data_IF_037740693685
#
_entry.id   IF_037740693685
#
_cell.length_a   1.000
_cell.length_b   1.000
_cell.length_c   1.000
_cell.angle_alpha   90.00
_cell.angle_beta   90.00
_cell.angle_gamma   90.00
#
_symmetry.space_group_name_H-M   'P 1'
#
loop_
_entity.id
_entity.type
_entity.pdbx_description
1 polymer ?
#
# COMPACT_ATOMS: atom_id res chain seq x y z
N UNK A 1 -27.45 31.87 6.76
CA UNK A 1 -28.16 30.69 7.06
C UNK A 1 -29.64 30.25 5.98
N UNK A 2 -29.82 30.84 5.14
CA UNK A 2 -31.06 30.50 4.05
C UNK A 2 -30.73 29.15 3.27
N UNK A 3 -29.22 29.27 2.92
CA UNK A 3 -28.87 28.27 2.18
C UNK A 3 -28.94 26.93 2.52
N UNK A 4 -28.64 26.84 4.00
CA UNK A 4 -28.34 25.67 5.04
C UNK A 4 -29.65 24.89 4.81
N UNK A 5 -30.95 25.73 5.39
CA UNK A 5 -32.26 25.37 5.09
C UNK A 5 -32.83 24.48 3.63
N UNK A 6 -31.94 24.72 2.53
CA UNK A 6 -32.33 24.19 1.04
C UNK A 6 -31.49 23.02 0.70
N UNK A 7 -30.03 22.61 1.45
CA UNK A 7 -29.28 21.81 0.98
C UNK A 7 -28.80 21.19 2.32
N UNK A 8 -28.56 19.81 2.48
CA UNK A 8 -28.37 18.89 3.43
C UNK A 8 -26.41 19.31 4.26
N UNK A 9 -26.34 19.22 5.17
CA UNK A 9 -25.37 19.94 5.92
C UNK A 9 -23.63 19.28 5.33
N UNK A 10 -24.17 17.94 4.45
CA UNK A 10 -23.09 17.26 4.09
C UNK A 10 -22.87 17.91 2.51
N UNK A 11 -23.79 18.47 1.83
CA UNK A 11 -23.96 18.98 0.63
C UNK A 11 -23.15 20.55 0.55
N UNK A 12 -23.78 20.93 1.89
CA UNK A 12 -23.07 22.54 1.79
C UNK A 12 -21.53 21.81 2.10
N UNK A 13 -21.33 21.35 3.13
CA UNK A 13 -19.56 20.94 3.45
C UNK A 13 -18.84 21.21 2.12
N UNK A 14 -19.64 20.14 1.67
CA UNK A 14 -19.00 19.62 0.01
C UNK A 14 -19.00 21.25 -0.90
N UNK A 15 -19.70 21.66 -0.90
CA UNK A 15 -19.90 23.10 -1.99
C UNK A 15 -19.44 24.65 -2.17
N UNK A 16 -19.48 24.31 -0.13
CA UNK A 16 -19.13 25.82 0.19
C UNK A 16 -17.88 25.76 0.92
N UNK A 17 -17.39 24.46 1.77
CA UNK A 17 -15.82 24.36 2.91
C UNK A 17 -15.45 23.73 1.90
N UNK A 18 -15.43 23.05 0.53
CA UNK A 18 -14.38 22.30 0.11
C UNK A 18 -13.90 20.88 0.56
N UNK A 19 -15.19 20.08 1.17
CA UNK A 19 -14.86 19.07 2.04
C UNK A 19 -15.39 17.67 1.35
N UNK A 20 -14.11 17.03 1.29
CA UNK A 20 -14.76 16.40 0.20
C UNK A 20 -15.79 14.77 0.68
N UNK A 21 -16.39 14.99 -0.45
CA UNK A 21 -18.07 13.70 0.16
C UNK A 21 -17.59 12.27 -0.19
N UNK A 22 -16.53 12.30 -1.15
CA UNK A 22 -16.08 11.19 -1.50
C UNK A 22 -15.56 10.06 -0.16
N UNK A 23 -15.80 10.43 0.90
CA UNK A 23 -15.30 9.94 2.40
C UNK A 23 -16.13 9.87 3.19
N UNK A 24 -17.63 9.55 3.27
CA UNK A 24 -18.53 9.39 4.45
C UNK A 24 -18.48 7.97 4.69
N UNK A 25 -17.53 7.13 4.00
CA UNK A 25 -17.25 5.65 4.37
C UNK A 25 -16.21 5.30 4.82
N UNK A 26 -14.91 6.49 4.72
CA UNK A 26 -13.27 6.15 5.29
C UNK A 26 -13.34 5.43 5.87
N UNK A 27 -12.64 4.33 6.34
CA UNK A 27 -11.79 3.83 7.70
C UNK A 27 -11.36 4.64 8.60
N UNK A 28 -10.76 6.12 8.22
CA UNK A 28 -10.24 6.93 8.87
C UNK A 28 -11.07 8.51 8.50
N UNK A 29 -11.43 8.99 9.39
CA UNK A 29 -12.77 10.10 9.32
C UNK A 29 -11.53 11.72 8.94
N UNK A 30 -12.01 12.34 8.09
CA UNK A 30 -11.42 13.29 7.34
C UNK A 30 -10.77 14.13 8.38
N UNK A 31 -11.89 14.23 9.81
CA UNK A 31 -11.10 15.35 10.71
C UNK A 31 -10.03 14.69 11.13
N UNK A 32 -10.01 13.27 11.29
CA UNK A 32 -8.94 12.82 12.16
C UNK A 32 -7.78 13.15 11.31
N UNK A 33 -7.34 12.92 9.68
CA UNK A 33 -6.75 12.82 8.49
C UNK A 33 -5.85 14.26 8.51
N UNK A 34 -6.88 15.06 8.84
CA UNK A 34 -6.39 16.78 8.42
C UNK A 34 -5.53 16.71 9.73
N UNK A 35 -5.94 16.21 11.05
CA UNK A 35 -5.46 16.51 12.39
C UNK A 35 -3.85 15.26 12.46
N UNK A 36 -3.84 14.82 11.58
CA UNK A 36 -2.70 13.63 11.75
C UNK A 36 -1.46 14.72 11.55
N UNK A 37 -0.19 14.48 12.34
CA UNK A 37 1.48 15.06 12.29
C UNK A 37 1.51 14.88 11.02
N UNK A 38 2.35 15.46 10.16
CA UNK A 38 2.86 15.20 9.16
C UNK A 38 4.39 15.14 9.21
N UNK A 39 5.16 14.41 8.85
CA UNK A 39 6.85 14.61 8.66
C UNK A 39 7.05 14.40 7.26
N UNK A 40 7.86 15.90 7.13
CA UNK A 40 8.84 15.67 6.23
C UNK A 40 9.41 14.73 5.52
N UNK A 41 9.62 14.10 4.25
CA UNK A 41 10.38 13.23 3.98
C UNK A 41 11.71 14.24 4.11
N UNK A 42 12.68 12.65 4.13
CA UNK A 42 14.53 13.08 4.05
C UNK A 42 14.91 13.21 2.77
N UNK A 43 14.14 13.06 1.55
CA UNK A 43 14.47 12.53 0.25
C UNK A 43 13.40 12.43 -0.24
N UNK A 44 12.95 12.98 -1.44
CA UNK A 44 11.57 12.92 -2.14
C UNK A 44 12.11 12.91 -4.13
N UNK A 45 11.93 11.55 -4.84
CA UNK A 45 12.36 12.13 -6.01
C UNK A 45 11.33 10.98 -6.94
N UNK A 46 10.77 10.95 -7.88
CA UNK A 46 9.63 11.00 -8.93
C UNK A 46 8.46 9.73 -7.74
N UNK A 47 7.73 10.45 -7.10
CA UNK A 47 6.77 9.23 -6.28
C UNK A 47 7.35 8.75 -5.36
N UNK A 48 8.50 8.87 -4.77
CA UNK A 48 9.39 7.98 -3.44
C UNK A 48 9.70 9.02 -2.92
N UNK A 49 8.75 8.76 -1.28
CA UNK A 49 9.44 9.63 -0.10
C UNK A 49 9.73 8.59 0.81
N UNK A 50 11.14 9.18 1.31
CA UNK A 50 12.12 8.66 1.89
C UNK A 50 12.25 8.85 3.14
N UNK A 51 11.19 8.65 4.37
CA UNK A 51 11.41 9.02 5.86
C UNK A 51 12.47 8.60 6.86
N UNK A 52 13.01 7.59 6.33
CA UNK A 52 14.31 7.02 6.73
C UNK A 52 14.99 6.08 6.05
N UNK A 53 16.06 6.31 6.04
CA UNK A 53 17.20 5.40 5.31
C UNK A 53 17.34 3.87 5.57
N UNK A 54 17.28 2.53 5.24
CA UNK A 54 17.66 1.61 5.57
C UNK A 54 18.38 1.29 6.76
N UNK A 55 18.83 1.12 7.21
CA UNK A 55 19.94 0.35 8.50
C UNK A 55 20.08 -1.22 8.03
N UNK A 56 21.13 -1.47 8.72
CA UNK A 56 21.89 -3.07 8.74
C UNK A 56 21.30 -3.09 9.50
N UNK A 57 20.87 -4.88 9.59
CA UNK A 57 20.48 -6.00 10.84
C UNK A 57 18.71 -5.78 10.78
N UNK A 58 18.15 -4.25 10.09
CA UNK A 58 16.48 -4.42 10.64
C UNK A 58 16.02 -4.89 9.34
N UNK A 59 14.64 -5.40 10.04
CA UNK A 59 13.61 -5.99 8.92
C UNK A 59 12.64 -4.62 8.71
N UNK A 60 12.48 -4.94 7.33
CA UNK A 60 11.31 -4.30 6.82
C UNK A 60 9.93 -5.45 6.51
N UNK A 61 9.16 -4.83 6.07
CA UNK A 61 7.64 -5.35 4.97
C UNK A 61 7.42 -3.97 4.16
N UNK A 62 7.44 -4.43 2.69
CA UNK A 62 6.67 -3.53 2.12
C UNK A 62 5.34 -3.92 1.35
N UNK A 63 4.40 -3.10 1.84
CA UNK A 63 2.76 -3.72 1.09
C UNK A 63 2.76 -2.52 -0.03
N UNK A 64 2.22 -3.09 -1.12
CA UNK A 64 1.56 -2.93 -2.31
C UNK A 64 0.29 -2.73 -2.95
N UNK A 65 -0.46 -1.39 -2.93
CA UNK A 65 -1.58 -1.92 -3.86
C UNK A 65 -1.42 -1.17 -5.57
N UNK A 66 -2.08 -1.85 -6.44
CA UNK A 66 -2.16 -2.00 -8.15
C UNK A 66 -3.03 -1.22 -8.45
N UNK A 67 -2.29 0.11 -9.10
CA UNK A 67 -3.90 0.71 -10.05
C UNK A 67 -3.28 0.19 -11.79
N UNK A 68 -4.17 0.67 -12.95
CA UNK A 68 -3.68 0.62 -14.14
C UNK A 68 -2.89 1.45 -14.57
N UNK A 69 -2.81 2.51 -13.59
CA UNK A 69 -1.58 3.64 -14.35
C UNK A 69 -2.44 4.37 -15.34
N UNK A 70 -3.93 4.89 -15.54
CA UNK A 70 -4.49 6.13 -16.48
C UNK A 70 -4.79 6.70 -15.59
N UNK A 71 -4.12 7.38 -14.78
CA UNK A 71 -4.40 8.54 -13.97
C UNK A 71 -5.81 8.68 -12.62
N UNK A 72 -6.20 8.00 -12.95
CA UNK A 72 -7.54 8.15 -11.85
C UNK A 72 -6.96 7.18 -10.73
N UNK A 73 -6.24 6.19 -10.01
CA UNK A 73 -5.77 5.94 -9.07
C UNK A 73 -4.24 5.70 -9.22
N UNK A 74 -4.04 5.82 -7.97
CA UNK A 74 -2.73 5.60 -7.74
C UNK A 74 -2.28 3.90 -7.47
N UNK A 75 -1.19 3.49 -8.25
CA UNK A 75 -0.65 2.70 -7.59
C UNK A 75 0.32 3.19 -6.78
N UNK A 76 0.54 2.39 -5.75
CA UNK A 76 1.49 2.84 -4.40
C UNK A 76 2.40 2.23 -3.75
N UNK A 77 2.70 1.74 -2.76
CA UNK A 77 3.47 1.08 -1.63
C UNK A 77 3.55 1.61 -0.52
N UNK A 78 4.09 1.20 0.93
CA UNK A 78 4.48 2.06 1.96
C UNK A 78 5.68 0.47 2.52
N UNK A 79 6.97 1.40 2.78
CA UNK A 79 7.69 0.34 3.64
C UNK A 79 8.00 1.03 5.07
N UNK A 80 7.68 -0.36 5.75
CA UNK A 80 7.60 -0.62 7.46
C UNK A 80 8.64 -1.30 7.73
N UNK A 81 9.26 -0.36 8.58
CA UNK A 81 10.19 -1.27 9.45
C UNK A 81 9.64 -1.27 10.88
N UNK A 82 9.69 -2.92 10.75
CA UNK A 82 8.63 -4.00 11.60
C UNK A 82 9.80 -4.43 12.91
N UNK A 83 11.45 -4.33 12.70
CA UNK A 83 12.24 -4.60 13.67
C UNK A 83 11.95 -4.43 15.11
N UNK A 84 11.30 -3.13 15.85
CA UNK A 84 10.91 -3.03 17.06
C UNK A 84 9.28 -2.34 16.76
N UNK A 85 8.61 -2.36 18.21
CA UNK A 85 6.89 -1.77 18.45
C UNK A 85 7.71 -0.46 18.93
N UNK A 86 7.06 0.73 18.21
CA UNK A 86 5.94 0.48 17.34
C UNK A 86 6.39 0.62 16.26
N UNK A 87 5.69 0.02 15.18
CA UNK A 87 6.26 0.39 13.59
C UNK A 87 6.31 1.29 13.46
N UNK A 88 7.15 1.71 12.50
CA UNK A 88 7.43 3.07 11.35
C UNK A 88 7.49 2.76 9.85
N UNK A 89 6.57 3.81 9.19
CA UNK A 89 6.57 4.07 8.20
C UNK A 89 7.79 4.84 8.11
N UNK A 90 9.05 3.51 7.15
CA UNK A 90 10.00 4.21 6.42
C UNK A 90 10.11 5.49 5.26
N UNK A 91 9.42 4.79 4.27
CA UNK A 91 9.22 5.18 3.35
C UNK A 91 7.70 4.82 2.47
N UNK A 92 7.70 5.99 1.35
CA UNK A 92 6.07 5.91 0.47
C UNK A 92 6.40 5.91 -0.95
N UNK A 93 5.90 5.21 -1.15
CA UNK A 93 5.96 5.93 -3.09
C UNK A 93 4.19 5.67 -3.63
N UNK A 94 3.92 6.76 -4.59
CA UNK A 94 2.94 6.77 -5.23
C UNK A 94 2.88 7.32 -6.50
N UNK A 95 2.10 6.95 -7.84
CA UNK A 95 2.09 6.94 -8.58
C UNK A 95 1.01 6.80 -9.83
N UNK A 96 0.07 7.65 -10.46
CA UNK A 96 -0.93 7.43 -10.77
C UNK A 96 -1.51 6.95 -12.48
N UNK A 97 0.36 7.31 -13.09
CA UNK A 97 0.64 7.00 -14.21
C UNK A 97 1.45 5.93 -14.61
N UNK A 98 2.39 5.86 -13.44
CA UNK A 98 3.51 4.05 -13.62
C UNK A 98 2.05 2.78 -14.12
N UNK A 99 2.52 2.53 -15.12
CA UNK A 99 1.95 1.32 -16.07
C UNK A 99 2.64 -0.26 -14.89
N UNK A 100 1.77 -0.75 -15.00
CA UNK A 100 1.68 -2.57 -14.05
C UNK A 100 2.89 -3.05 -14.41
N UNK A 101 2.99 -2.98 -15.63
CA UNK A 101 4.76 -3.79 -16.53
C UNK A 101 5.74 -3.20 -15.70
N UNK A 102 5.73 -1.71 -15.45
CA UNK A 102 7.30 -1.03 -14.85
C UNK A 102 6.89 -1.25 -13.03
N UNK A 103 5.88 -0.96 -12.23
CA UNK A 103 6.01 -1.75 -11.10
C UNK A 103 6.39 -2.05 -10.24
N UNK A 104 6.45 -3.27 -10.93
CA UNK A 104 7.21 -4.40 -9.90
C UNK A 104 8.88 -3.88 -9.89
N UNK A 105 9.31 -3.74 -10.95
CA UNK A 105 10.85 -2.71 -11.53
C UNK A 105 10.79 -2.00 -9.74
N UNK A 106 10.78 -1.38 -9.55
CA UNK A 106 10.39 -0.14 -9.00
C UNK A 106 10.20 -0.44 -7.14
N UNK A 107 8.87 -1.42 -7.05
CA UNK A 107 8.53 -2.42 -5.74
C UNK A 107 10.23 -3.44 -5.59
N UNK A 108 11.27 -4.05 -6.65
CA UNK A 108 12.01 -4.60 -6.36
C UNK A 108 13.41 -3.86 -5.58
N UNK A 109 13.54 -2.65 -6.73
CA UNK A 109 14.35 -1.60 -6.71
C UNK A 109 14.27 -1.36 -4.76
N UNK A 110 13.25 -0.81 -4.56
CA UNK A 110 13.34 -0.72 -2.98
C UNK A 110 12.99 -1.58 -2.26
N UNK A 111 12.31 -2.72 -2.51
CA UNK A 111 12.81 -3.76 -1.50
C UNK A 111 13.80 -4.04 -1.07
N UNK A 112 14.60 -4.32 -2.23
CA UNK A 112 16.08 -4.99 -2.17
C UNK A 112 16.71 -3.67 -1.12
N UNK A 113 17.05 -2.76 -1.48
CA UNK A 113 17.52 -1.70 -0.71
C UNK A 113 17.94 -1.22 0.64
N UNK A 114 15.83 -1.79 1.10
CA UNK A 114 15.36 -2.07 2.37
C UNK A 114 15.82 -3.55 2.82
N UNK A 115 17.58 -3.56 2.70
CA UNK A 115 17.16 -5.50 3.29
C UNK A 115 16.59 -6.51 2.93
N UNK A 116 16.55 -6.66 1.73
CA UNK A 116 15.45 -7.80 1.11
C UNK A 116 13.94 -7.51 1.64
N UNK A 117 13.60 -6.33 1.93
CA UNK A 117 11.97 -6.35 2.30
C UNK A 117 11.00 -7.46 1.86
N UNK A 118 10.09 -7.82 3.02
CA UNK A 118 9.28 -8.94 2.81
C UNK A 118 8.29 -7.85 1.85
N UNK A 119 7.65 -8.43 0.97
CA UNK A 119 6.78 -7.59 0.30
C UNK A 119 5.72 -8.21 0.12
N UNK A 120 4.56 -8.03 0.34
CA UNK A 120 2.77 -7.96 0.37
C UNK A 120 2.42 -7.12 -0.82
N UNK A 121 2.04 -7.82 -1.68
CA UNK A 121 1.15 -7.17 -3.28
C UNK A 121 -0.46 -7.77 -2.67
N UNK A 122 -1.30 -6.45 -3.06
CA UNK A 122 -2.75 -6.41 -3.06
C UNK A 122 -2.97 -7.24 -4.38
N UNK A 123 -3.21 -8.48 -4.72
CA UNK A 123 -3.70 -9.11 -6.13
C UNK A 123 -5.14 -9.13 -6.08
N UNK A 124 -5.88 -8.30 -6.04
CA UNK A 124 -7.20 -7.36 -6.64
C UNK A 124 -6.87 -7.18 -7.90
N UNK A 125 -7.15 -7.21 -8.90
CA UNK A 125 -7.88 -6.89 -10.19
C UNK A 125 -6.05 -7.71 -10.71
N UNK A 126 -5.17 -5.79 -11.18
CA UNK A 126 -3.92 -6.02 -11.73
C UNK A 126 -3.33 -6.07 -10.96
N UNK A 127 -3.23 -6.43 -10.23
CA UNK A 127 -2.18 -6.82 -8.81
C UNK A 127 -1.59 -8.35 -8.81
N UNK A 128 -2.42 -9.01 -9.39
CA UNK A 128 -1.42 -10.69 -9.75
C UNK A 128 -0.65 -10.22 -10.71
N UNK A 129 -0.64 -9.65 -12.25
CA UNK A 129 -0.17 -9.55 -12.40
C UNK A 129 1.44 -9.06 -12.07
N UNK A 130 1.44 -7.99 -11.11
CA UNK A 130 2.88 -7.51 -10.57
C UNK A 130 3.05 -8.37 -9.17
N UNK A 131 2.31 -9.19 -8.91
CA UNK A 131 3.32 -10.09 -7.89
C UNK A 131 3.93 -11.47 -9.04
N UNK A 132 3.29 -12.44 -9.33
CA UNK A 132 3.77 -13.03 -10.46
C UNK A 132 5.23 -12.40 -11.31
N UNK A 133 4.66 -11.28 -11.88
CA UNK A 133 6.27 -10.43 -12.36
C UNK A 133 7.30 -10.56 -10.97
N UNK A 134 7.10 -9.97 -9.79
CA UNK A 134 7.87 -10.22 -8.83
C UNK A 134 8.31 -11.69 -8.63
N UNK A 135 7.85 -12.46 -8.76
CA UNK A 135 7.87 -13.97 -8.13
C UNK A 135 8.95 -14.86 -9.29
N UNK A 136 8.41 -14.57 -10.57
CA UNK A 136 8.62 -15.90 -11.74
C UNK A 136 9.91 -15.08 -12.62
N UNK A 137 9.50 -13.33 -13.25
CA UNK A 137 10.66 -12.77 -13.90
C UNK A 137 11.43 -11.97 -13.27
N UNK A 138 11.22 -11.74 -12.04
CA UNK A 138 12.53 -10.84 -11.17
C UNK A 138 13.27 -12.16 -10.24
N UNK A 139 12.29 -12.92 -9.69
CA UNK A 139 12.84 -14.52 -8.58
C UNK A 139 13.01 -13.89 -7.69
N UNK A 140 12.29 -12.58 -7.08
CA UNK A 140 12.04 -11.51 -6.03
C UNK A 140 11.86 -12.88 -4.65
N UNK A 141 12.64 -13.50 -3.49
CA UNK A 141 12.45 -14.80 -2.60
C UNK A 141 10.94 -14.24 -1.87
N UNK A 142 11.52 -13.10 -1.27
CA UNK A 142 10.60 -12.83 -0.11
C UNK A 142 9.47 -12.51 -0.45
N UNK A 143 8.18 -12.25 -0.92
CA UNK A 143 7.12 -12.62 -1.38
C UNK A 143 6.06 -13.13 -0.30
N UNK A 144 5.32 -12.27 0.35
CA UNK A 144 4.25 -13.02 0.94
C UNK A 144 3.32 -13.42 0.60
N UNK A 145 2.84 -14.89 1.08
CA UNK A 145 2.21 -15.96 0.22
C UNK A 145 0.53 -15.51 0.96
N UNK A 146 -0.37 -15.51 0.91
CA UNK A 146 -1.47 -16.38 1.35
C UNK A 146 -1.87 -17.44 1.05
N UNK A 147 -2.56 -18.43 2.01
CA UNK A 147 -2.79 -19.27 2.59
C UNK A 147 -4.40 -19.23 1.90
N UNK A 148 -5.07 -20.16 0.98
CA UNK A 148 -6.36 -20.29 0.53
C UNK A 148 -7.66 -20.63 1.86
N UNK A 149 -6.71 -21.14 3.20
CA UNK A 149 -7.49 -21.53 4.25
C UNK A 149 -7.47 -20.58 5.31
N UNK A 150 -7.35 -19.51 4.85
CA UNK A 150 -8.40 -18.72 6.26
C UNK A 150 -7.66 -18.11 7.50
N UNK A 151 -5.70 -18.42 7.21
CA UNK A 151 -4.95 -18.07 7.85
C UNK A 151 -3.50 -16.66 7.06
N UNK A 152 -4.53 -15.51 7.31
CA UNK A 152 -3.87 -14.71 6.60
C UNK A 152 -2.49 -14.54 7.56
N UNK A 153 -1.90 -14.03 6.76
CA UNK A 153 -0.20 -13.42 7.23
C UNK A 153 0.67 -14.88 7.94
N UNK A 154 0.52 -16.11 7.32
CA UNK A 154 1.74 -16.95 6.93
C UNK A 154 2.83 -16.53 6.07
N UNK A 155 4.31 -15.96 6.55
CA UNK A 155 5.22 -16.06 5.89
C UNK A 155 5.83 -17.54 5.43
N UNK A 156 5.22 -17.80 4.60
CA UNK A 156 5.74 -19.70 3.94
C UNK A 156 7.15 -19.35 3.32
N UNK A 157 7.93 -19.37 4.33
CA UNK A 157 9.94 -19.84 4.08
C UNK A 157 9.25 -21.65 3.59
N UNK A 158 9.89 -22.07 2.95
CA UNK A 158 9.90 -22.90 1.82
C UNK A 158 9.22 -24.45 2.67
N UNK A 159 8.35 -24.74 2.31
CA UNK A 159 7.35 -25.83 2.87
C UNK A 159 5.65 -26.04 2.59
N UNK A 160 5.81 -26.84 1.16
CA UNK A 160 4.66 -26.93 1.28
C UNK A 160 3.69 -28.13 1.87
N UNK A 161 2.94 -28.44 2.77
CA UNK A 161 2.00 -28.85 2.93
C UNK A 161 0.91 -28.47 3.19
N UNK A 162 -0.11 -29.33 1.83
CA UNK A 162 -1.60 -29.34 1.23
C UNK A 162 -2.54 -28.66 1.15
N UNK A 163 -2.03 -26.60 1.02
CA UNK A 163 -2.96 -26.03 0.78
C UNK A 163 -2.16 -25.00 -1.19
N UNK A 164 -3.28 -24.78 -1.94
CA UNK A 164 -2.74 -23.76 -2.64
C UNK A 164 -2.51 -22.28 -2.05
N UNK A 165 -1.08 -22.42 -2.29
CA UNK A 165 -0.85 -20.74 -1.93
C UNK A 165 -0.61 -20.11 -2.92
N UNK A 166 -1.28 -18.75 -2.41
CA UNK A 166 -1.77 -17.31 -3.05
C UNK A 166 -0.89 -16.02 -3.06
N UNK A 167 0.06 -15.92 -4.06
CA UNK A 167 0.95 -14.69 -4.11
C UNK A 167 -0.08 -13.46 -3.90
N UNK A 168 0.80 -12.94 -2.83
CA UNK A 168 -0.18 -11.47 -2.26
C UNK A 168 -1.30 -11.84 -1.38
N UNK A 169 -2.52 -10.69 -1.04
CA UNK A 169 -3.31 -11.05 -0.73
C UNK A 169 -5.05 -10.26 -0.86
N UNK A 170 -5.87 -11.03 -0.86
CA UNK A 170 -6.90 -10.64 -2.21
C UNK A 170 -8.20 -9.76 -0.62
N UNK A 171 -8.10 -8.49 -0.79
CA UNK A 171 -8.57 -7.62 0.34
C UNK A 171 -9.92 -8.00 0.13
N UNK A 172 -10.88 -8.32 0.76
CA UNK A 172 -12.27 -8.64 1.13
C UNK A 172 -13.37 -7.82 1.55
N UNK A 173 -13.89 -7.14 1.68
CA UNK A 173 -15.09 -6.78 2.80
C UNK A 173 -14.99 -7.58 4.47
N UNK A 174 -14.12 -8.47 3.96
CA UNK A 174 -13.84 -9.32 5.65
C UNK A 174 -12.46 -9.08 6.01
N UNK A 175 -11.81 -8.48 5.03
CA UNK A 175 -10.17 -8.15 5.08
C UNK A 175 -9.82 -6.53 6.00
N UNK A 176 -10.79 -6.04 5.44
CA UNK A 176 -11.14 -4.35 5.50
C UNK A 176 -11.86 -4.41 6.86
#
# INVERSE_FOLDING_TARGET
EETIKNTSEAQFNTEFECEFLGSINTLISPSKLRTMPYREPKQSNAGLDVHELPEEGKTYVLCADVSRGTANDYSAFVVVDVSQMPYKVVAKFRDNEIKPLLFPAKIYEVARAYNQAFVLVEVNDIGEQVANALQFDMEYDNLIMASMRGRAGQILGGGFSGGKAQLGVRTTKAVK
#
